data_IF_149067868741
#
_entry.id   IF_149067868741
#
_cell.length_a   1.000
_cell.length_b   1.000
_cell.length_c   1.000
_cell.angle_alpha   90.00
_cell.angle_beta   90.00
_cell.angle_gamma   90.00
#
_symmetry.space_group_name_H-M   'P 1'
#
loop_
_entity.id
_entity.type
_entity.pdbx_description
1 polymer ?
#
# COMPACT_ATOMS: atom_id res chain seq x y z
N UNK A 1 11.02 21.05 -10.51
CA UNK A 1 9.72 20.93 -10.11
C UNK A 1 9.26 19.62 -10.28
N UNK A 2 8.88 19.07 -9.52
CA UNK A 2 8.34 17.71 -8.51
C UNK A 2 7.55 17.23 -9.62
N UNK A 3 7.93 15.71 -9.81
CA UNK A 3 6.36 15.30 -11.06
C UNK A 3 5.56 15.27 -10.65
N UNK A 4 4.32 15.60 -11.41
CA UNK A 4 2.59 15.26 -10.63
C UNK A 4 2.75 13.64 -10.11
N UNK A 5 2.43 13.60 -8.94
CA UNK A 5 2.49 12.39 -8.03
C UNK A 5 0.76 11.53 -8.41
N UNK A 6 0.24 11.03 -8.87
CA UNK A 6 -1.28 11.00 -9.08
C UNK A 6 -1.85 10.01 -7.67
N UNK A 7 -2.90 10.97 -7.53
CA UNK A 7 -3.91 10.54 -5.82
C UNK A 7 -4.94 9.43 -6.24
N UNK A 8 -4.13 8.56 -5.33
CA UNK A 8 -5.68 7.23 -5.85
C UNK A 8 -5.74 6.51 -4.44
N UNK A 9 -6.70 5.90 -4.05
CA UNK A 9 -7.05 5.66 -2.52
C UNK A 9 -5.99 3.79 -2.90
N UNK A 10 -5.72 3.70 -1.51
CA UNK A 10 -4.74 2.61 -1.55
C UNK A 10 -5.13 1.42 -1.69
N UNK A 11 -6.83 1.22 -1.66
CA UNK A 11 -7.97 0.23 -1.79
C UNK A 11 -6.99 -0.45 -3.57
N UNK A 12 -7.01 1.16 -4.38
CA UNK A 12 -6.70 0.54 -5.80
C UNK A 12 -4.99 0.58 -6.00
N UNK A 13 -4.57 0.36 -5.48
CA UNK A 13 -3.39 0.04 -5.32
C UNK A 13 -2.73 -1.31 -6.20
N UNK A 14 -3.02 -2.40 -6.33
CA UNK A 14 -2.53 -3.56 -6.85
C UNK A 14 -2.78 -3.27 -8.92
N UNK A 15 -3.97 -2.50 -8.93
CA UNK A 15 -3.96 -1.48 -10.31
C UNK A 15 -3.28 -1.18 -10.66
N UNK A 16 -2.63 0.13 -9.72
CA UNK A 16 -2.03 1.85 -9.68
C UNK A 16 -0.76 1.15 -9.97
N UNK A 17 -0.30 0.31 -9.35
CA UNK A 17 1.52 0.23 -9.60
C UNK A 17 1.56 -0.03 -11.55
N UNK A 18 1.24 -0.60 -12.32
CA UNK A 18 1.57 -0.93 -13.27
C UNK A 18 0.63 0.60 -14.04
N UNK A 19 0.58 1.58 -13.44
CA UNK A 19 -0.04 2.40 -14.41
C UNK A 19 0.93 3.62 -14.29
N UNK A 20 1.28 4.47 -15.42
CA UNK A 20 2.30 5.49 -15.65
C UNK A 20 1.80 6.30 -16.47
N UNK A 21 2.17 7.36 -16.39
CA UNK A 21 1.28 8.84 -17.36
C UNK A 21 2.66 9.07 -18.27
N UNK A 22 2.33 9.18 -19.25
CA UNK A 22 3.27 9.59 -20.28
C UNK A 22 2.38 10.79 -21.14
N UNK A 23 3.11 11.83 -21.48
CA UNK A 23 1.93 12.81 -22.35
C UNK A 23 0.62 12.94 -21.65
N UNK A 24 0.67 13.17 -20.19
CA UNK A 24 -0.66 13.30 -19.66
C UNK A 24 -1.63 12.47 -19.69
N UNK A 25 -1.35 11.03 -20.86
CA UNK A 25 -1.76 10.35 -20.80
C UNK A 25 -2.04 8.80 -19.58
N UNK A 26 -2.62 8.37 -19.13
CA UNK A 26 -2.11 7.11 -18.51
C UNK A 26 -2.36 5.57 -19.25
N UNK A 27 -0.83 5.19 -19.10
CA UNK A 27 -0.70 3.94 -20.00
C UNK A 27 -0.04 3.05 -18.77
N UNK A 28 -0.42 1.96 -19.15
CA UNK A 28 -0.27 0.62 -18.95
C UNK A 28 1.37 -0.17 -18.61
N UNK A 29 2.09 -0.26 -18.00
CA UNK A 29 3.82 -0.85 -18.24
C UNK A 29 3.31 -2.30 -18.46
N UNK A 30 4.24 -2.62 -19.51
CA UNK A 30 4.50 -3.91 -20.64
C UNK A 30 4.27 -5.09 -18.70
N UNK A 31 4.03 -6.31 -18.99
CA UNK A 31 4.20 -7.45 -18.10
C UNK A 31 2.97 -7.70 -17.82
N UNK A 32 2.01 -6.96 -17.79
CA UNK A 32 1.19 -7.95 -17.19
C UNK A 32 0.40 -7.64 -15.83
N UNK A 33 -0.91 -8.23 -14.95
CA UNK A 33 -1.22 -7.78 -14.08
C UNK A 33 0.30 -8.38 -12.77
N UNK A 34 0.21 -7.60 -11.87
CA UNK A 34 1.27 -8.02 -10.65
C UNK A 34 0.34 -8.20 -9.57
N UNK A 35 0.28 -9.55 -9.25
CA UNK A 35 0.22 -10.03 -7.74
C UNK A 35 0.76 -9.57 -6.73
N UNK A 36 0.25 -8.56 -5.96
CA UNK A 36 0.58 -8.12 -4.89
C UNK A 36 1.47 -8.87 -3.81
N UNK A 37 0.16 -9.45 -3.62
CA UNK A 37 -0.22 -10.47 -2.53
C UNK A 37 0.97 -11.95 -2.27
N UNK A 38 1.53 -12.30 -3.78
CA UNK A 38 2.38 -13.30 -3.78
C UNK A 38 3.74 -12.74 -3.47
N UNK A 39 4.05 -11.28 -3.68
CA UNK A 39 5.69 -10.65 -3.73
C UNK A 39 6.20 -10.99 -2.39
N UNK A 40 7.29 -11.19 -2.08
CA UNK A 40 7.70 -10.36 -0.60
C UNK A 40 7.62 -10.03 0.09
N UNK A 41 7.05 -9.82 1.12
CA UNK A 41 6.79 -8.76 2.23
C UNK A 41 8.06 -8.43 3.13
N UNK A 42 8.38 -6.95 2.99
CA UNK A 42 9.51 -6.77 3.79
C UNK A 42 8.88 -5.25 4.82
N UNK A 43 10.06 -5.33 5.53
CA UNK A 43 10.04 -4.33 6.59
C UNK A 43 10.53 -3.13 6.93
N UNK A 44 10.55 -1.82 6.61
CA UNK A 44 11.74 -0.78 7.38
C UNK A 44 11.07 -0.03 8.13
N UNK A 45 11.78 0.05 8.79
CA UNK A 45 12.14 1.07 10.17
C UNK A 45 12.33 2.40 9.75
N UNK A 46 11.32 3.44 9.60
CA UNK A 46 11.60 4.95 9.60
C UNK A 46 11.00 5.74 10.52
N UNK A 47 11.71 7.22 10.58
CA UNK A 47 11.75 7.71 11.65
C UNK A 47 10.69 9.13 11.35
N UNK A 48 10.08 9.58 11.29
CA UNK A 48 8.81 10.81 11.46
C UNK A 48 9.15 12.13 12.19
N UNK A 49 9.80 12.75 12.20
CA UNK A 49 9.92 14.50 13.01
C UNK A 49 8.81 14.78 13.05
N UNK A 50 8.21 15.22 13.82
CA UNK A 50 7.00 16.31 14.44
C UNK A 50 6.08 15.63 13.02
N UNK A 51 5.51 14.55 13.44
CA UNK A 51 4.37 13.66 12.37
C UNK A 51 3.59 15.04 12.24
N UNK A 52 2.65 14.80 11.13
CA UNK A 52 1.67 15.60 11.31
C UNK A 52 0.59 15.39 11.97
N UNK A 53 0.14 14.08 12.22
CA UNK A 53 -1.33 13.33 13.02
C UNK A 53 -1.16 13.70 14.46
N UNK A 54 0.52 14.42 15.36
CA UNK A 54 0.52 14.70 16.43
C UNK A 54 0.39 16.52 16.89
N UNK A 55 -0.22 17.18 16.06
CA UNK A 55 -0.31 18.47 15.95
C UNK A 55 1.01 19.14 15.76
N UNK A 56 0.75 21.06 15.71
CA UNK A 56 2.19 20.99 15.39
C UNK A 56 2.81 21.78 16.97
N UNK A 57 4.26 20.97 17.27
CA UNK A 57 5.03 21.17 18.24
C UNK A 57 5.20 22.62 18.84
N UNK A 58 5.49 22.80 20.02
CA UNK A 58 6.04 24.27 20.57
C UNK A 58 7.75 24.53 19.79
N UNK A 59 7.38 25.97 19.43
CA UNK A 59 8.67 26.34 18.88
C UNK A 59 10.07 25.77 18.89
N UNK A 60 10.78 25.03 18.10
CA UNK A 60 12.20 24.67 18.38
C UNK A 60 11.83 23.04 18.96
N UNK A 61 11.15 22.72 19.29
CA UNK A 61 11.02 21.27 19.47
C UNK A 61 10.59 20.41 18.19
N UNK A 62 11.36 19.24 18.46
CA UNK A 62 11.81 18.16 17.36
C UNK A 62 11.26 17.16 18.19
N UNK A 63 10.31 16.50 17.99
CA UNK A 63 10.28 14.41 18.31
C UNK A 63 10.53 13.92 17.25
N UNK A 64 11.19 13.05 16.90
CA UNK A 64 10.92 12.41 15.96
C UNK A 64 10.16 10.59 16.42
N UNK A 65 9.84 9.96 15.93
CA UNK A 65 8.63 8.66 15.95
C UNK A 65 9.05 7.76 15.23
N UNK A 66 9.10 6.75 15.95
CA UNK A 66 9.31 5.37 14.77
C UNK A 66 7.88 5.07 13.97
N UNK A 67 8.15 4.99 12.33
CA UNK A 67 7.12 4.66 11.45
C UNK A 67 7.60 3.44 11.15
N UNK A 68 6.82 2.27 10.85
CA UNK A 68 6.73 1.10 10.37
C UNK A 68 6.52 0.97 8.87
N UNK A 69 7.34 1.13 7.84
CA UNK A 69 6.72 0.76 6.29
C UNK A 69 6.92 -0.57 6.34
N UNK A 70 6.19 -0.91 5.59
CA UNK A 70 5.85 -2.28 4.82
C UNK A 70 6.19 -1.83 2.96
N UNK A 71 6.75 -3.35 2.74
CA UNK A 71 7.08 -3.03 1.13
C UNK A 71 6.80 -4.44 0.04
N UNK A 72 6.19 -4.79 -0.59
CA UNK A 72 6.06 -5.49 -1.29
C UNK A 72 7.18 -5.72 -2.32
N UNK A 73 8.49 -6.79 -2.44
CA UNK A 73 9.21 -7.07 -2.92
C UNK A 73 8.74 -8.18 -4.76
N UNK A 74 8.53 -7.59 -5.41
CA UNK A 74 8.28 -8.87 -6.54
C UNK A 74 9.53 -9.42 -7.34
N UNK A 75 9.45 -10.32 -8.12
CA UNK A 75 10.47 -11.09 -8.72
C UNK A 75 11.21 -10.40 -9.76
N UNK A 76 10.24 -9.67 -10.66
CA UNK A 76 10.17 -8.46 -11.68
C UNK A 76 11.24 -7.54 -11.15
N UNK A 77 11.52 -7.36 -9.52
CA UNK A 77 12.33 -6.19 -9.69
C UNK A 77 11.45 -4.65 -8.66
N UNK A 78 10.31 -5.12 -9.11
CA UNK A 78 9.52 -4.06 -8.59
C UNK A 78 9.40 -4.53 -7.34
N UNK A 79 9.02 -3.20 -6.57
CA UNK A 79 9.19 -2.26 -5.00
C UNK A 79 8.54 -1.52 -5.02
N UNK A 80 7.26 -1.68 -3.98
CA UNK A 80 6.01 -1.07 -3.77
C UNK A 80 5.79 -0.81 -2.42
N UNK A 81 6.05 0.28 -1.81
CA UNK A 81 5.17 0.62 -0.57
C UNK A 81 3.47 0.26 -0.43
N UNK A 82 3.41 -0.64 0.22
CA UNK A 82 2.23 -1.40 1.07
C UNK A 82 1.77 -0.62 1.92
N UNK A 83 2.40 -0.19 2.65
CA UNK A 83 1.83 0.25 4.26
C UNK A 83 0.70 0.35 4.32
N UNK A 84 0.11 1.49 3.56
CA UNK A 84 -1.90 1.88 3.74
C UNK A 84 -2.26 0.63 3.44
N UNK A 85 -1.75 -0.26 2.35
CA UNK A 85 -2.50 -1.32 1.35
C UNK A 85 -2.56 -2.33 2.32
N UNK A 86 -1.87 -3.06 3.07
CA UNK A 86 -1.75 -4.08 3.67
C UNK A 86 -3.00 -4.36 5.02
N UNK A 87 -3.00 -3.60 5.78
CA UNK A 87 -4.38 -3.60 6.72
C UNK A 87 -5.80 -3.95 5.62
N UNK A 88 -6.51 -2.73 4.74
CA UNK A 88 -7.08 -3.50 3.94
C UNK A 88 -7.16 -4.79 3.42
N UNK A 89 -5.97 -5.37 2.92
CA UNK A 89 -6.20 -6.55 2.28
C UNK A 89 -6.42 -7.55 3.24
N UNK A 90 -6.01 -7.24 4.66
CA UNK A 90 -6.12 -8.43 5.86
C UNK A 90 -7.20 -8.78 6.12
N UNK A 91 -8.04 -7.44 6.20
CA UNK A 91 -9.92 -7.00 6.41
C UNK A 91 -10.38 -7.79 5.43
N UNK A 92 -10.19 -7.63 4.05
CA UNK A 92 -10.98 -8.05 2.71
C UNK A 92 -10.83 -9.93 3.27
N UNK A 93 -9.71 -10.13 3.21
CA UNK A 93 -9.66 -11.48 3.32
C UNK A 93 -9.91 -12.28 4.28
N UNK A 94 -10.41 -11.38 5.73
CA UNK A 94 -10.79 -12.36 6.48
C UNK A 94 -12.19 -11.75 6.49
N UNK A 95 -13.00 -11.40 5.89
CA UNK A 95 -14.65 -10.95 5.46
C UNK A 95 -14.51 -12.23 4.02
N UNK A 96 -13.81 -12.13 3.63
CA UNK A 96 -13.79 -13.22 2.39
C UNK A 96 -14.02 -15.02 3.38
N UNK A 97 -12.99 -14.92 4.29
CA UNK A 97 -12.87 -16.38 4.54
C UNK A 97 -14.16 -16.56 5.59
N UNK A 98 -15.05 -15.40 6.55
CA UNK A 98 -15.78 -15.75 6.87
C UNK A 98 -17.55 -15.91 5.87
N UNK A 99 -17.38 -15.24 5.12
CA UNK A 99 -18.45 -15.45 3.92
C UNK A 99 -17.95 -16.88 3.48
N UNK A 100 -17.32 -17.57 3.40
CA UNK A 100 -17.15 -18.92 2.81
C UNK A 100 -16.99 -20.06 4.02
N UNK A 101 -16.85 -19.44 5.05
CA UNK A 101 -17.46 -20.57 6.39
C UNK A 101 -19.20 -20.44 6.70
N UNK A 102 -19.62 -19.18 6.59
CA UNK A 102 -21.14 -19.42 6.32
C UNK A 102 -21.84 -20.05 5.51
N UNK A 103 -21.28 -20.25 3.91
CA UNK A 103 -22.24 -21.17 2.64
C UNK A 103 -21.89 -22.45 3.12
N UNK A 104 -20.77 -22.62 3.92
CA UNK A 104 -20.31 -24.39 3.89
C UNK A 104 -21.29 -24.54 5.09
N UNK A 105 -21.53 -23.78 5.54
CA UNK A 105 -22.48 -24.21 6.83
C UNK A 105 -24.05 -24.84 6.18
N UNK A 106 -24.47 -24.12 5.64
CA UNK A 106 -25.87 -23.55 5.14
C UNK A 106 -26.37 -25.19 4.14
N UNK A 107 -24.63 -25.49 3.61
CA UNK A 107 -24.92 -26.64 2.42
C UNK A 107 -25.09 -28.11 3.41
N UNK A 108 -24.90 -28.27 4.40
CA UNK A 108 -25.05 -29.54 4.88
C UNK A 108 -25.89 -29.67 5.69
#
# INVERSE_FOLDING_TARGET
MAPLVPIFSAEALPDHVSIVRKNFQERRRKGGPVELEKCKLLEMVQYSCNPPQDGIPAPGVVVCKPVVRLFRRCANGLTVETTAWEPIRLEQEAKRKAAESTSNVDNK
#
